data_IF_772152162582
#
_entry.id   IF_772152162582
#
_cell.length_a   1.000
_cell.length_b   1.000
_cell.length_c   1.000
_cell.angle_alpha   90.00
_cell.angle_beta   90.00
_cell.angle_gamma   90.00
#
_symmetry.space_group_name_H-M   'P 1'
#
loop_
_entity.id
_entity.type
_entity.pdbx_description
1 polymer ?
#
# COMPACT_ATOMS: atom_id res chain seq x y z
N UNK A 1 -5.27 -16.15 14.01
CA UNK A 1 -3.89 -15.24 14.60
C UNK A 1 -4.20 -13.47 14.47
N UNK A 2 -5.35 -12.90 14.92
CA UNK A 2 -5.81 -11.57 13.91
C UNK A 2 -6.49 -10.77 15.48
N UNK A 3 -5.96 -9.81 15.30
CA UNK A 3 -6.68 -8.71 16.74
C UNK A 3 -5.82 -7.60 17.02
N UNK A 4 -4.37 -8.15 17.65
CA UNK A 4 -3.47 -7.86 18.05
C UNK A 4 -2.65 -6.57 17.36
N UNK A 5 -2.75 -6.26 15.85
CA UNK A 5 -2.05 -5.45 15.01
C UNK A 5 -2.35 -4.70 14.32
N UNK A 6 -3.78 -4.62 13.99
CA UNK A 6 -4.76 -3.30 13.34
C UNK A 6 -4.98 -2.41 14.42
N UNK A 7 -5.06 -1.16 14.04
CA UNK A 7 -5.55 0.30 14.55
C UNK A 7 -7.14 0.04 14.33
N UNK A 8 -7.17 0.44 12.97
CA UNK A 8 -8.68 0.62 12.47
C UNK A 8 -8.92 -0.41 10.91
N UNK A 9 -10.34 -0.66 10.34
CA UNK A 9 -10.51 -1.07 9.29
C UNK A 9 -10.75 -0.08 8.36
N UNK A 10 -10.26 0.18 7.59
CA UNK A 10 -10.66 1.16 6.18
C UNK A 10 -11.79 0.51 5.13
N UNK A 11 -12.60 0.65 4.67
CA UNK A 11 -13.42 0.23 3.50
C UNK A 11 -13.02 0.85 2.29
N UNK A 12 -12.75 0.71 1.45
CA UNK A 12 -13.03 0.92 0.25
C UNK A 12 -14.31 1.81 0.08
N UNK A 13 -13.53 3.79 0.16
CA UNK A 13 -15.40 4.53 -0.20
C UNK A 13 -16.00 3.77 -1.66
N UNK A 14 -17.39 4.27 -1.73
CA UNK A 14 -18.39 3.43 -2.57
C UNK A 14 -17.73 4.26 -3.86
N UNK A 15 -17.59 5.55 -4.11
CA UNK A 15 -17.87 5.94 -5.36
C UNK A 15 -16.06 5.29 -5.93
N UNK A 16 -15.48 4.86 -5.37
CA UNK A 16 -14.05 4.54 -5.30
C UNK A 16 -14.57 2.97 -6.01
N UNK A 17 -15.04 2.41 -5.51
CA UNK A 17 -15.50 1.08 -5.53
C UNK A 17 -16.31 0.72 -6.91
N UNK A 18 -17.47 1.95 -7.23
CA UNK A 18 -17.75 1.75 -8.04
C UNK A 18 -17.04 2.15 -9.29
N UNK A 19 -16.14 3.14 -9.56
CA UNK A 19 -14.83 3.49 -10.63
C UNK A 19 -14.76 2.52 -11.22
N UNK A 20 -13.77 1.68 -9.79
CA UNK A 20 -12.68 0.43 -10.37
C UNK A 20 -13.10 -0.90 -10.31
N UNK A 21 -14.72 -1.37 -9.99
CA UNK A 21 -15.72 -2.59 -10.11
C UNK A 21 -16.03 -2.62 -11.95
N UNK A 22 -16.80 -1.65 -12.06
CA UNK A 22 -17.04 -1.67 -13.53
C UNK A 22 -15.53 -1.73 -14.33
N UNK A 23 -14.36 -1.59 -13.80
CA UNK A 23 -13.34 -1.57 -14.63
C UNK A 23 -12.68 -3.09 -14.61
N UNK A 24 -13.49 -4.01 -14.13
CA UNK A 24 -13.06 -4.82 -13.42
C UNK A 24 -11.69 -5.36 -12.39
N UNK A 25 -11.51 -4.36 -11.98
CA UNK A 25 -10.55 -3.92 -11.10
C UNK A 25 -10.92 -4.06 -9.35
N UNK A 26 -10.07 -4.96 -8.49
CA UNK A 26 -10.32 -5.34 -7.75
C UNK A 26 -9.93 -4.18 -6.24
N UNK A 27 -10.94 -4.00 -6.00
CA UNK A 27 -11.53 -3.21 -4.68
C UNK A 27 -10.84 -3.06 -3.25
N UNK A 28 -9.56 -4.06 -3.11
CA UNK A 28 -9.69 -4.50 -1.66
C UNK A 28 -9.49 -3.63 -0.31
N UNK A 29 -10.55 -3.86 0.70
CA UNK A 29 -10.38 -3.11 1.79
C UNK A 29 -8.94 -3.22 2.64
N UNK A 30 -8.91 -2.42 3.87
CA UNK A 30 -7.10 -2.11 3.55
C UNK A 30 -7.10 -1.97 5.56
N UNK A 31 -6.32 -2.44 6.49
CA UNK A 31 -6.24 -2.23 7.42
C UNK A 31 -4.74 -1.09 7.58
N UNK A 32 -5.80 0.05 8.59
CA UNK A 32 -4.20 0.93 9.50
C UNK A 32 -3.27 -0.18 10.60
N UNK A 33 -2.11 -0.79 10.24
CA UNK A 33 -1.71 -1.32 11.30
C UNK A 33 -0.73 -0.34 12.28
N UNK A 34 -0.63 -1.01 14.00
CA UNK A 34 -0.55 0.12 14.44
C UNK A 34 0.61 0.39 14.48
N UNK A 35 0.62 2.17 14.61
CA UNK A 35 1.73 2.84 14.78
C UNK A 35 3.11 2.52 15.58
N UNK A 36 4.24 2.11 15.31
CA UNK A 36 5.66 2.17 15.65
C UNK A 36 5.34 0.80 17.37
N UNK A 37 4.75 -0.43 15.97
CA UNK A 37 4.29 -1.64 16.86
C UNK A 37 5.44 -2.81 16.13
N UNK A 38 6.42 -2.51 16.10
CA UNK A 38 7.40 -3.78 15.71
C UNK A 38 6.76 -4.70 14.89
N UNK A 39 5.88 -5.41 15.19
CA UNK A 39 4.81 -6.73 14.89
C UNK A 39 4.43 -6.45 13.68
N UNK A 40 3.90 -4.87 13.70
CA UNK A 40 2.73 -4.32 12.61
C UNK A 40 4.11 -4.18 11.74
N UNK A 41 5.07 -3.51 11.79
CA UNK A 41 6.71 -3.30 11.09
C UNK A 41 7.02 -4.48 10.07
N UNK A 42 7.13 -5.50 11.37
CA UNK A 42 7.61 -6.66 10.58
C UNK A 42 6.84 -7.54 9.25
N UNK A 43 5.63 -7.25 9.68
CA UNK A 43 4.06 -7.73 9.09
C UNK A 43 4.13 -7.08 7.58
N UNK A 44 4.51 -6.02 7.74
CA UNK A 44 4.32 -5.08 6.86
C UNK A 44 5.45 -5.21 5.69
N UNK A 45 6.60 -5.21 6.47
CA UNK A 45 8.22 -5.86 5.33
C UNK A 45 8.28 -6.91 4.96
N UNK A 46 7.29 -8.07 5.57
CA UNK A 46 7.12 -9.33 4.99
C UNK A 46 5.85 -9.02 3.93
N UNK A 47 4.93 -8.46 3.84
CA UNK A 47 4.33 -8.04 2.70
C UNK A 47 4.86 -7.60 1.62
N UNK A 48 6.20 -6.95 1.62
CA UNK A 48 6.46 -6.16 0.90
C UNK A 48 7.75 -7.25 0.49
N UNK A 49 8.47 -8.00 1.14
CA UNK A 49 9.34 -8.76 0.74
C UNK A 49 8.61 -10.23 -0.15
N UNK A 50 7.35 -10.72 -0.02
CA UNK A 50 6.48 -11.27 -0.62
C UNK A 50 6.31 -10.70 -2.02
N UNK A 51 6.41 -9.49 -1.78
CA UNK A 51 5.25 -8.71 -3.13
C UNK A 51 6.70 -8.65 -4.35
N UNK A 52 8.12 -8.08 -4.02
CA UNK A 52 9.16 -8.29 -4.56
C UNK A 52 9.10 -9.80 -5.29
N UNK A 53 9.35 -10.87 -4.44
CA UNK A 53 9.50 -12.00 -4.55
C UNK A 53 8.62 -12.40 -5.75
N UNK A 54 7.51 -11.64 -5.86
CA UNK A 54 6.16 -12.45 -6.78
C UNK A 54 6.26 -11.20 -8.25
N UNK A 55 7.07 -10.28 -8.02
CA UNK A 55 7.30 -9.40 -9.49
C UNK A 55 8.20 -9.83 -10.00
N UNK A 56 9.36 -10.92 -9.43
CA UNK A 56 10.58 -11.47 -10.18
C UNK A 56 11.56 -10.04 -10.76
N UNK A 57 11.46 -9.89 -11.77
CA UNK A 57 12.36 -8.61 -12.77
C UNK A 57 11.87 -7.17 -11.99
N UNK A 58 10.46 -7.32 -11.60
CA UNK A 58 10.42 -5.81 -11.30
C UNK A 58 10.03 -5.71 -10.29
N UNK A 59 10.57 -6.69 -9.19
CA UNK A 59 10.49 -6.63 -7.94
C UNK A 59 11.96 -5.40 -7.46
N UNK A 60 12.54 -5.25 -8.18
CA UNK A 60 13.31 -3.96 -8.41
C UNK A 60 12.92 -2.19 -7.79
N UNK A 61 10.97 -2.26 -8.92
CA UNK A 61 10.70 -1.11 -8.33
C UNK A 61 10.28 -1.31 -7.05
N UNK A 62 9.99 -2.04 -5.98
CA UNK A 62 9.34 -2.31 -4.73
C UNK A 62 10.30 -1.77 -4.15
N UNK A 63 10.28 -0.42 -3.27
CA UNK A 63 11.52 -0.56 -2.39
C UNK A 63 11.55 -0.40 -0.83
N UNK A 64 12.33 -1.59 -0.45
CA UNK A 64 12.07 -1.94 1.44
C UNK A 64 12.56 -0.97 2.06
N UNK A 65 12.43 -0.26 2.77
CA UNK A 65 13.12 0.84 3.66
C UNK A 65 13.48 0.31 5.19
N UNK A 66 14.39 0.76 5.35
CA UNK A 66 15.05 0.23 6.38
C UNK A 66 14.31 0.48 8.23
N UNK A 67 13.84 1.94 7.94
CA UNK A 67 12.87 2.20 9.14
C UNK A 67 11.51 2.91 8.66
N UNK A 68 10.52 2.28 9.49
CA UNK A 68 8.82 2.60 9.07
C UNK A 68 8.14 3.31 10.26
N UNK A 69 9.41 3.72 11.70
CA UNK A 69 8.84 4.39 12.58
C UNK A 69 8.49 5.71 12.13
N UNK A 70 7.19 6.22 12.70
CA UNK A 70 6.38 7.09 12.63
C UNK A 70 5.99 7.71 11.13
N UNK A 71 5.60 6.22 10.45
CA UNK A 71 4.90 5.90 9.45
C UNK A 71 3.56 5.04 9.85
N UNK A 72 2.38 5.72 9.04
CA UNK A 72 1.25 5.34 8.88
C UNK A 72 1.20 3.99 8.07
N UNK A 73 1.07 2.92 8.36
CA UNK A 73 1.30 1.47 7.34
C UNK A 73 -0.33 1.25 7.47
N UNK A 74 -0.37 1.28 6.18
CA UNK A 74 -1.77 0.38 5.34
C UNK A 74 -1.72 -1.11 4.91
N UNK A 75 -2.32 -1.83 5.10
CA UNK A 75 -2.11 -3.35 4.83
C UNK A 75 -3.56 -3.52 3.85
N UNK A 76 -3.34 -4.11 3.05
CA UNK A 76 -5.04 -4.93 2.04
C UNK A 76 -4.88 -6.20 2.90
N UNK A 77 -6.44 -6.74 3.41
CA UNK A 77 -6.50 -7.92 3.83
C UNK A 77 -6.22 -8.94 3.08
N UNK A 78 -6.02 -9.22 2.06
CA UNK A 78 -5.31 -10.19 1.41
C UNK A 78 -3.98 -10.37 1.57
N UNK A 79 -3.17 -8.93 2.09
CA UNK A 79 -1.84 -9.00 2.21
C UNK A 79 -0.97 -8.82 1.15
N UNK A 80 -1.66 -8.51 -0.25
CA UNK A 80 -1.23 -8.61 -1.42
C UNK A 80 -1.07 -7.22 -1.86
N UNK A 81 -1.53 -5.52 -1.10
CA UNK A 81 -0.95 -4.57 -1.66
C UNK A 81 -0.95 -3.67 -0.10
N UNK A 82 -0.01 -2.60 0.04
CA UNK A 82 0.07 -1.88 1.00
C UNK A 82 0.59 -0.51 0.49
N UNK A 83 0.43 0.20 1.39
CA UNK A 83 1.56 1.55 0.99
C UNK A 83 1.11 2.39 2.88
N UNK A 84 2.49 3.20 2.96
CA UNK A 84 3.03 3.99 4.21
C UNK A 84 2.66 5.72 4.19
N UNK A 85 1.96 5.91 4.46
CA UNK A 85 1.66 7.74 4.72
C UNK A 85 2.53 8.48 5.94
N UNK A 86 3.98 9.07 5.35
CA UNK A 86 4.67 9.70 6.72
C UNK A 86 3.38 11.22 7.48
N UNK A 87 3.83 11.31 8.80
CA UNK A 87 3.29 12.41 9.14
C UNK A 87 3.14 14.13 8.32
N UNK A 88 3.57 14.00 7.46
CA UNK A 88 3.47 15.53 6.71
C UNK A 88 2.59 14.89 5.54
N UNK A 89 2.67 13.52 5.30
CA UNK A 89 1.61 13.58 4.05
C UNK A 89 2.13 12.75 3.46
N UNK A 90 3.79 12.98 3.22
CA UNK A 90 3.97 12.15 1.67
C UNK A 90 3.94 10.52 2.20
N UNK A 91 3.24 9.97 0.84
CA UNK A 91 3.03 8.54 0.61
C UNK A 91 4.21 7.69 0.14
N UNK A 92 4.62 6.88 0.61
CA UNK A 92 6.25 5.62 0.41
C UNK A 92 5.73 4.54 0.40
N UNK A 93 6.71 3.48 0.04
CA UNK A 93 6.34 2.36 -0.03
C UNK A 93 5.46 1.65 -0.44
N UNK A 94 4.73 2.10 -1.43
CA UNK A 94 3.43 1.59 -2.11
C UNK A 94 4.30 0.41 -2.73
N UNK A 95 2.90 -0.62 -2.96
CA UNK A 95 3.53 -2.02 -2.95
C UNK A 95 2.78 -2.80 -3.85
N UNK A 96 2.53 -3.77 -4.78
CA UNK A 96 1.23 -4.60 -4.82
C UNK A 96 2.30 -6.04 -5.74
N UNK A 97 1.67 -7.09 -5.25
CA UNK A 97 2.57 -8.40 -5.29
C UNK A 97 1.79 -8.70 -6.60
N UNK A 98 0.68 -8.30 -7.02
CA UNK A 98 0.06 -8.26 -8.30
C UNK A 98 0.16 -7.66 -9.64
N UNK A 99 0.35 -7.01 -10.62
CA UNK A 99 0.82 -7.00 -12.10
C UNK A 99 -1.03 -7.03 -12.06
N UNK A 100 -1.77 -6.11 -11.24
CA UNK A 100 -3.46 -5.76 -12.26
C UNK A 100 -3.53 -4.39 -12.32
N UNK A 101 -4.28 -4.24 -13.89
CA UNK A 101 -4.34 -3.06 -14.23
C UNK A 101 -5.27 -2.06 -13.21
N UNK A 102 -4.85 -1.06 -13.17
CA UNK A 102 -5.61 0.06 -12.17
C UNK A 102 -5.88 -0.24 -10.61
N UNK A 103 -4.70 -0.96 -10.13
CA UNK A 103 -4.12 -1.24 -8.90
C UNK A 103 -3.67 -0.36 -8.22
N UNK A 104 -2.51 0.03 -9.03
CA UNK A 104 -1.96 1.42 -8.43
C UNK A 104 -2.92 2.61 -8.59
N UNK A 105 -3.85 3.11 -9.29
CA UNK A 105 -5.07 4.02 -8.75
C UNK A 105 -5.35 4.04 -8.06
N UNK A 106 -6.45 2.83 -7.70
CA UNK A 106 -6.82 2.32 -6.54
C UNK A 106 -6.17 2.92 -5.27
N UNK A 107 -4.75 2.24 -4.72
CA UNK A 107 -4.09 2.81 -3.47
C UNK A 107 -3.59 3.96 -3.80
N UNK A 108 -3.57 4.80 -4.93
CA UNK A 108 -3.61 6.07 -4.36
C UNK A 108 -4.77 7.23 -3.73
N UNK A 109 -5.63 6.08 -4.40
CA UNK A 109 -7.21 7.46 -3.81
C UNK A 109 -7.49 6.67 -2.55
N UNK A 110 -7.35 5.29 -2.40
CA UNK A 110 -7.06 5.34 -0.89
C UNK A 110 -6.14 5.39 0.04
N UNK A 111 -4.85 6.28 -0.59
CA UNK A 111 -4.04 6.98 0.15
C UNK A 111 -3.87 8.20 0.31
N UNK A 112 -4.72 8.97 -0.25
CA UNK A 112 -5.38 10.38 -0.29
C UNK A 112 -6.32 10.13 0.59
N UNK A 113 -7.52 9.08 0.63
CA UNK A 113 -8.70 8.94 1.28
C UNK A 113 -7.62 9.27 3.02
N UNK A 114 -6.98 8.71 3.16
CA UNK A 114 -6.50 8.48 4.46
C UNK A 114 -5.33 9.94 5.05
N UNK A 115 -5.04 10.71 4.31
CA UNK A 115 -4.15 12.23 4.18
C UNK A 115 -2.95 12.25 3.59
N UNK A 116 -3.06 11.36 2.75
CA UNK A 116 -1.93 11.47 1.40
C UNK A 116 -1.85 12.53 0.63
N UNK A 117 -0.82 13.21 0.54
CA UNK A 117 -0.70 14.79 -0.29
C UNK A 117 -0.19 14.38 -1.47
N UNK A 118 1.03 13.81 -1.85
CA UNK A 118 2.40 14.05 -2.02
C UNK A 118 2.94 12.43 -2.57
N UNK A 119 3.18 11.85 -3.84
CA UNK A 119 4.00 10.49 -3.44
C UNK A 119 5.21 11.07 -3.57
N UNK A 120 5.73 10.50 -2.88
CA UNK A 120 7.30 10.28 -2.61
C UNK A 120 7.90 9.14 -3.56
N UNK A 121 7.77 9.60 -5.03
CA UNK A 121 8.49 8.41 -6.09
C UNK A 121 9.78 9.04 -6.23
N UNK A 122 10.69 8.66 -5.25
CA UNK A 122 12.10 8.70 -5.82
C UNK A 122 12.51 7.50 -6.34
N UNK A 123 12.62 7.43 -7.77
CA UNK A 123 13.74 6.60 -8.53
C UNK A 123 13.50 4.79 -8.61
N UNK A 124 12.93 4.23 -9.48
CA UNK A 124 13.54 4.06 -11.23
C UNK A 124 12.16 3.15 -11.98
N UNK A 125 11.62 3.61 -12.77
CA UNK A 125 10.93 3.42 -13.87
C UNK A 125 9.58 3.52 -13.85
N UNK A 126 9.05 4.73 -12.96
CA UNK A 126 7.87 5.35 -13.37
C UNK A 126 6.97 6.23 -14.73
N UNK A 127 8.44 7.25 -14.95
CA UNK A 127 8.74 7.98 -16.70
C UNK A 127 8.48 7.32 -17.67
N UNK A 128 8.28 5.81 -18.23
CA UNK A 128 7.55 5.26 -18.93
C UNK A 128 6.16 4.36 -19.33
N UNK A 129 4.84 5.55 -18.30
CA UNK A 129 3.74 4.60 -17.93
C UNK A 129 2.33 5.90 -18.16
N UNK A 130 3.15 7.30 -18.44
CA UNK A 130 2.14 8.54 -18.38
C UNK A 130 2.80 8.90 -19.75
#
# INVERSE_FOLDING_TARGET
>A
MGDGLVDYHIETPDKVKSIFQNAGVSTPSYNKLKLNNQQSIDTFKKAIAKAKKSLKDNGASVELKDDYTDINLYLSEDGESGFGIKPNGDIVSVFSSKKVKGRSAHMLEMAISQGGRQLDCFDIYLTKIY
#
